data_IF_822711506488
#
_entry.id   IF_822711506488
#
_cell.length_a   1.000
_cell.length_b   1.000
_cell.length_c   1.000
_cell.angle_alpha   90.00
_cell.angle_beta   90.00
_cell.angle_gamma   90.00
#
_symmetry.space_group_name_H-M   'P 1'
#
loop_
_entity.id
_entity.type
_entity.pdbx_description
1 polymer ?
#
# COMPACT_ATOMS: atom_id res chain seq x y z
N UNK A 1 4.63 -13.37 49.31
CA UNK A 1 3.64 -13.32 48.18
C UNK A 1 4.15 -12.40 47.41
N UNK A 2 4.62 -13.60 46.33
CA UNK A 2 5.69 -12.29 45.32
C UNK A 2 4.10 -12.49 44.56
N UNK A 3 3.59 -10.88 44.00
CA UNK A 3 2.36 -10.51 42.81
C UNK A 3 3.12 -9.08 42.02
N UNK A 4 3.79 -9.50 41.62
CA UNK A 4 4.78 -8.79 40.62
C UNK A 4 5.15 -9.30 39.34
N UNK A 5 4.42 -10.07 38.80
CA UNK A 5 4.38 -10.23 37.22
C UNK A 5 4.87 -9.26 36.73
N UNK A 6 6.12 -8.90 36.15
CA UNK A 6 6.73 -7.97 35.34
C UNK A 6 5.57 -7.79 34.00
N UNK A 7 4.95 -7.32 34.27
CA UNK A 7 4.33 -6.43 32.60
C UNK A 7 5.22 -6.18 31.90
N UNK A 8 5.78 -7.02 30.74
CA UNK A 8 6.54 -6.65 29.74
C UNK A 8 5.83 -5.99 28.65
N UNK A 9 5.87 -4.93 29.12
CA UNK A 9 5.47 -3.64 27.60
C UNK A 9 6.67 -3.73 26.45
N UNK A 10 6.00 -4.62 25.39
CA UNK A 10 6.44 -4.54 24.43
C UNK A 10 5.94 -3.18 23.86
N UNK A 11 7.28 -2.51 23.41
CA UNK A 11 7.27 -1.63 22.60
C UNK A 11 6.73 -1.95 21.33
N UNK A 12 5.55 -1.86 20.71
CA UNK A 12 4.98 -1.94 19.45
C UNK A 12 6.16 -0.99 18.53
N UNK A 13 6.61 -1.61 17.64
CA UNK A 13 7.31 -0.70 16.42
C UNK A 13 6.19 -0.27 15.52
N UNK A 14 5.62 0.96 15.14
CA UNK A 14 4.95 1.37 14.20
C UNK A 14 5.52 1.70 13.03
N UNK A 15 5.07 0.89 11.47
CA UNK A 15 5.34 1.39 10.02
C UNK A 15 4.60 2.29 9.76
N UNK A 16 5.19 2.68 8.74
CA UNK A 16 4.28 3.37 8.05
C UNK A 16 4.49 3.28 6.40
N UNK A 17 4.23 3.43 5.46
CA UNK A 17 4.81 2.95 3.93
C UNK A 17 4.17 3.99 2.95
N UNK A 18 4.96 4.84 2.18
CA UNK A 18 4.93 4.86 1.00
C UNK A 18 4.44 4.44 0.05
N UNK A 19 3.35 4.69 -0.46
CA UNK A 19 2.83 3.92 -1.96
C UNK A 19 2.13 4.58 -3.54
N UNK A 20 2.41 3.74 -4.04
CA UNK A 20 2.47 4.78 -5.83
C UNK A 20 0.98 3.69 -6.13
N UNK A 21 0.21 4.77 -6.29
CA UNK A 21 -0.87 4.75 -6.61
C UNK A 21 -1.63 4.51 -8.01
N UNK A 22 -2.28 3.79 -8.61
CA UNK A 22 -1.73 3.82 -10.29
C UNK A 22 -3.46 4.85 -10.55
N UNK A 23 -2.66 6.10 -10.37
CA UNK A 23 -3.49 7.26 -10.44
C UNK A 23 -2.08 8.71 -10.41
N UNK A 24 -2.70 9.71 -11.31
CA UNK A 24 -1.76 10.33 -11.85
C UNK A 24 -1.89 11.61 -10.64
N UNK A 25 -1.43 10.87 -9.80
CA UNK A 25 -0.77 12.21 -8.23
C UNK A 25 0.41 12.70 -8.31
N UNK A 26 0.51 13.85 -7.73
CA UNK A 26 1.80 14.69 -7.88
C UNK A 26 2.69 14.10 -6.97
N UNK A 27 2.27 13.44 -5.52
CA UNK A 27 2.80 13.27 -4.41
C UNK A 27 2.26 11.44 -4.29
N UNK A 28 3.15 10.73 -3.97
CA UNK A 28 2.90 9.48 -2.84
C UNK A 28 2.49 9.15 -1.79
N UNK A 29 1.67 8.72 -1.21
CA UNK A 29 0.54 8.48 -0.23
C UNK A 29 1.42 7.59 0.96
N UNK A 30 1.10 8.19 1.96
CA UNK A 30 1.66 7.27 3.19
C UNK A 30 0.10 6.84 4.05
N UNK A 31 0.70 5.67 4.38
CA UNK A 31 -0.53 4.42 4.85
C UNK A 31 0.41 3.85 5.38
N UNK A 32 -0.38 3.56 7.26
CA UNK A 32 0.31 3.58 8.38
C UNK A 32 -0.52 1.54 8.50
N UNK A 33 1.13 0.85 8.72
CA UNK A 33 0.63 -0.33 8.62
C UNK A 33 0.04 -0.96 10.05
N UNK A 34 -1.25 -1.95 9.68
CA UNK A 34 -0.88 -2.72 11.16
C UNK A 34 -0.64 -3.70 11.31
N UNK A 35 -0.08 -3.90 13.02
CA UNK A 35 0.65 -4.41 13.38
C UNK A 35 1.08 -5.95 13.05
N UNK A 36 -0.32 -6.77 12.57
CA UNK A 36 -0.30 -8.20 12.15
C UNK A 36 0.16 -7.96 10.81
N UNK A 37 0.61 -7.12 9.37
CA UNK A 37 1.12 -7.22 8.57
C UNK A 37 2.33 -6.23 8.31
N UNK A 38 3.28 -6.28 9.94
CA UNK A 38 4.28 -5.43 9.99
C UNK A 38 5.82 -6.01 9.36
N UNK A 39 5.25 -8.11 9.29
CA UNK A 39 6.43 -9.02 8.91
C UNK A 39 5.73 -9.08 7.36
N UNK A 40 4.54 -8.92 6.58
CA UNK A 40 4.55 -9.28 5.43
C UNK A 40 4.80 -7.69 4.37
N UNK A 41 4.67 -7.25 4.69
CA UNK A 41 4.83 -5.65 3.95
C UNK A 41 6.76 -5.17 3.69
N UNK A 42 6.87 -5.20 2.26
CA UNK A 42 8.32 -4.98 1.75
C UNK A 42 7.76 -4.33 0.53
N UNK A 43 9.06 -3.67 0.42
CA UNK A 43 9.45 -2.38 -0.95
C UNK A 43 9.32 -3.65 -1.93
N UNK A 44 8.49 -2.76 -2.84
CA UNK A 44 8.17 -3.92 -4.19
C UNK A 44 6.74 -4.78 -4.20
N UNK A 45 6.63 -4.63 -2.96
CA UNK A 45 4.92 -5.40 -2.57
C UNK A 45 4.14 -4.96 -3.25
N UNK A 46 2.77 -5.04 -3.63
CA UNK A 46 1.45 -4.22 -3.42
C UNK A 46 0.62 -5.10 -2.02
N UNK A 47 0.39 -3.17 -1.59
CA UNK A 47 -0.99 -3.09 -0.64
C UNK A 47 -2.18 -2.74 -1.02
N UNK A 48 -3.29 -3.42 -0.58
CA UNK A 48 -4.50 -2.73 -0.46
C UNK A 48 -4.56 -1.65 0.33
N UNK A 49 -5.08 -0.23 -0.34
CA UNK A 49 -5.66 0.05 0.14
C UNK A 49 -7.06 1.31 0.14
N UNK A 50 -7.20 2.19 0.85
CA UNK A 50 -8.73 2.85 0.67
C UNK A 50 -8.29 4.89 -0.02
N UNK A 51 -8.92 4.78 -1.08
CA UNK A 51 -8.08 5.96 -1.40
C UNK A 51 -9.56 7.32 -1.44
N UNK A 52 -9.50 8.37 -1.12
CA UNK A 52 -11.04 8.83 -0.93
C UNK A 52 -11.96 8.14 0.31
N UNK A 53 -12.91 8.47 -0.13
CA UNK A 53 -14.12 7.90 0.84
C UNK A 53 -14.72 6.57 0.40
N UNK A 54 -15.02 6.28 -0.79
CA UNK A 54 -15.07 4.70 -1.03
C UNK A 54 -14.14 3.59 -1.89
N UNK A 55 -13.20 4.53 -2.22
CA UNK A 55 -12.33 3.70 -3.86
C UNK A 55 -11.45 2.84 -2.98
N UNK A 56 -11.57 1.25 -3.49
CA UNK A 56 -9.92 0.50 -2.79
C UNK A 56 -9.30 0.48 -4.11
N UNK A 57 -8.38 0.55 -4.12
CA UNK A 57 -7.10 0.39 -4.87
C UNK A 57 -5.89 -0.52 -4.44
N UNK A 58 -5.19 -1.26 -5.45
CA UNK A 58 -3.91 -1.97 -5.38
C UNK A 58 -2.70 -0.32 -5.47
N UNK A 59 -1.77 -0.61 -4.13
CA UNK A 59 -0.92 0.23 -4.46
C UNK A 59 0.54 -0.79 -4.05
N UNK A 60 1.47 0.56 -5.05
CA UNK A 60 2.89 -0.83 -5.09
C UNK A 60 3.75 0.45 -3.41
N UNK A 61 3.94 -0.48 -2.39
CA UNK A 61 5.07 0.37 -1.62
C UNK A 61 6.59 0.52 -2.32
N UNK A 62 6.64 1.64 -1.70
CA UNK A 62 8.50 2.24 -2.50
C UNK A 62 9.14 2.69 -1.31
N UNK A 63 8.70 2.79 -0.26
CA UNK A 63 9.30 2.82 0.82
C UNK A 63 8.67 2.86 2.21
N UNK A 64 9.47 2.35 3.53
CA UNK A 64 8.71 2.05 4.44
C UNK A 64 9.48 2.94 5.22
N UNK A 65 8.73 3.39 6.51
CA UNK A 65 9.49 4.51 7.45
C UNK A 65 8.86 4.17 8.86
N UNK A 66 9.01 4.80 9.90
CA UNK A 66 8.52 4.41 11.56
C UNK A 66 8.32 5.86 11.85
N UNK A 67 8.16 7.11 10.43
CA UNK A 67 7.38 8.33 10.81
C UNK A 67 6.12 8.76 9.93
N UNK A 68 5.02 9.00 10.78
CA UNK A 68 4.07 9.55 10.13
C UNK A 68 4.21 10.51 9.26
N UNK A 69 3.36 10.73 8.18
CA UNK A 69 3.44 11.99 7.44
C UNK A 69 3.14 13.16 8.39
N UNK A 70 3.52 14.26 7.99
CA UNK A 70 3.79 15.56 8.45
C UNK A 70 1.99 16.38 8.48
N UNK A 71 1.56 16.28 7.09
CA UNK A 71 0.57 17.20 6.88
C UNK A 71 -0.83 16.53 7.13
N UNK A 72 -1.09 15.11 7.29
CA UNK A 72 -2.13 14.51 7.30
C UNK A 72 -2.12 13.20 8.42
N UNK A 73 -3.17 12.46 9.00
CA UNK A 73 -3.29 11.52 9.64
C UNK A 73 -3.48 10.20 8.80
N UNK A 74 -2.32 8.92 8.35
CA UNK A 74 -2.12 7.88 7.38
C UNK A 74 -3.41 6.94 8.09
N UNK A 75 -4.06 6.59 7.29
CA UNK A 75 -4.84 5.46 7.26
C UNK A 75 -4.43 4.05 7.07
N UNK A 76 -4.83 3.59 7.69
CA UNK A 76 -3.94 1.78 7.81
C UNK A 76 -4.42 1.45 5.75
N UNK A 77 -3.10 0.34 5.62
CA UNK A 77 -3.63 -0.79 5.38
C UNK A 77 -4.26 -1.57 5.31
N UNK A 78 -4.91 -1.94 4.11
CA UNK A 78 -5.99 -3.23 4.28
C UNK A 78 -5.53 -4.02 4.42
N UNK A 79 -4.54 -4.97 3.46
CA UNK A 79 -4.27 -5.71 2.93
C UNK A 79 -2.71 -6.10 2.57
N UNK A 80 -2.23 -7.07 2.56
CA UNK A 80 -0.67 -7.20 1.78
C UNK A 80 -1.15 -8.26 0.47
N UNK A 81 -1.07 -7.70 -0.73
CA UNK A 81 -1.83 -8.86 -1.79
C UNK A 81 -0.05 -10.10 -2.21
N UNK A 82 1.11 -9.25 -2.11
CA UNK A 82 2.33 -10.62 -2.45
C UNK A 82 2.83 -10.85 -1.41
N UNK A 83 3.09 -12.42 -1.63
CA UNK A 83 4.44 -13.16 -0.74
C UNK A 83 5.90 -12.92 -1.24
N UNK A 84 5.90 -12.23 -2.33
CA UNK A 84 7.18 -11.63 -2.81
C UNK A 84 7.09 -10.34 -3.57
N UNK A 85 8.20 -9.43 -3.30
CA UNK A 85 8.46 -8.36 -4.30
C UNK A 85 8.05 -8.48 -6.11
N UNK A 86 6.77 -7.69 -5.86
CA UNK A 86 6.54 -7.62 -7.85
C UNK A 86 7.59 -6.71 -8.76
N UNK A 87 8.00 -5.68 -8.18
CA UNK A 87 8.83 -4.46 -8.48
C UNK A 87 10.52 -4.79 -7.66
N UNK A 88 11.29 -4.51 -8.33
CA UNK A 88 12.98 -4.84 -8.00
C UNK A 88 13.29 -3.18 -7.77
N UNK A 89 14.33 -2.83 -7.11
CA UNK A 89 14.60 -1.70 -6.47
C UNK A 89 15.36 -0.98 -8.32
N UNK A 90 15.75 -1.71 -9.08
CA UNK A 90 16.43 -1.79 -10.39
C UNK A 90 15.40 -1.03 -11.70
N UNK A 91 13.93 -1.57 -11.11
CA UNK A 91 12.70 -1.14 -11.77
C UNK A 91 12.22 0.45 -11.44
N UNK A 92 12.13 0.66 -9.82
CA UNK A 92 12.04 1.71 -9.88
C UNK A 92 13.17 2.56 -9.67
N UNK A 93 14.11 2.57 -10.04
CA UNK A 93 15.13 3.63 -10.46
C UNK A 93 14.68 4.05 -11.80
N UNK A 94 14.32 2.81 -12.70
CA UNK A 94 13.98 3.64 -14.10
C UNK A 94 12.66 4.18 -14.21
N UNK A 95 11.74 3.79 -12.99
CA UNK A 95 10.47 4.24 -13.09
C UNK A 95 10.74 6.37 -12.52
N UNK A 96 12.03 6.05 -11.68
CA UNK A 96 12.20 7.97 -11.14
C UNK A 96 12.83 7.92 -12.62
N UNK A 97 13.66 7.46 -13.56
CA UNK A 97 14.10 8.35 -14.65
C UNK A 97 12.88 8.51 -15.68
N UNK A 98 12.06 7.48 -15.92
CA UNK A 98 11.10 8.12 -16.61
C UNK A 98 10.22 9.31 -15.95
N UNK A 99 9.68 9.23 -14.73
CA UNK A 99 8.95 10.38 -14.49
C UNK A 99 9.90 11.74 -14.20
N UNK A 100 10.98 11.28 -14.11
CA UNK A 100 11.70 12.79 -14.54
C UNK A 100 12.32 13.15 -15.96
N UNK A 101 12.07 12.34 -16.82
CA UNK A 101 12.77 12.31 -17.87
C UNK A 101 11.18 13.11 -18.67
N UNK A 102 10.02 12.24 -18.89
CA UNK A 102 8.69 12.78 -19.35
C UNK A 102 7.69 13.29 -18.48
N UNK A 103 8.05 13.84 -17.34
CA UNK A 103 7.66 14.52 -16.58
C UNK A 103 6.23 14.01 -16.33
N UNK A 104 5.94 13.53 -15.74
CA UNK A 104 4.95 12.00 -15.61
C UNK A 104 5.04 11.61 -14.13
N UNK A 105 3.81 11.35 -13.60
CA UNK A 105 3.83 11.04 -12.14
C UNK A 105 4.18 9.25 -12.00
N UNK A 106 4.88 8.99 -11.08
CA UNK A 106 4.76 7.57 -10.66
C UNK A 106 3.49 6.45 -11.05
N UNK A 107 2.42 6.65 -10.87
CA UNK A 107 1.22 6.17 -10.71
C UNK A 107 0.57 5.96 -12.39
N UNK A 108 1.42 6.87 -13.38
CA UNK A 108 1.28 6.98 -14.67
C UNK A 108 1.85 5.69 -15.08
N UNK A 109 3.27 5.92 -15.04
CA UNK A 109 4.42 4.54 -15.10
C UNK A 109 3.82 3.11 -14.46
N UNK A 110 3.54 3.37 -13.21
CA UNK A 110 2.73 1.91 -12.59
C UNK A 110 1.48 1.71 -13.10
N UNK A 111 0.76 2.46 -14.03
CA UNK A 111 0.11 1.74 -14.73
C UNK A 111 -0.14 1.62 -16.05
N UNK A 112 1.16 2.10 -16.54
CA UNK A 112 1.77 1.27 -18.07
C UNK A 112 2.53 0.14 -17.83
N UNK A 113 3.36 0.23 -16.67
CA UNK A 113 4.25 -1.25 -16.57
C UNK A 113 3.55 -2.09 -16.13
N UNK A 114 2.88 -2.44 -15.11
CA UNK A 114 2.18 -3.30 -14.55
C UNK A 114 1.15 -4.12 -15.64
N UNK A 115 0.89 -5.44 -15.94
CA UNK A 115 -0.11 -6.05 -16.31
C UNK A 115 -1.38 -5.56 -15.56
N UNK A 116 -2.46 -5.79 -16.64
CA UNK A 116 -4.27 -5.49 -15.73
C UNK A 116 -4.33 -6.18 -14.66
N UNK A 117 -3.79 -7.62 -15.14
CA UNK A 117 -4.50 -8.56 -14.09
C UNK A 117 -3.30 -8.26 -12.14
N UNK A 118 -2.82 -7.14 -12.21
CA UNK A 118 -2.02 -7.05 -10.95
C UNK A 118 -2.54 -5.65 -10.76
N UNK A 119 -3.55 -5.26 -11.02
CA UNK A 119 -4.32 -3.66 -10.71
C UNK A 119 -5.48 -4.07 -10.18
N UNK A 120 -5.81 -4.85 -9.42
CA UNK A 120 -6.89 -5.11 -8.60
C UNK A 120 -7.76 -3.38 -8.47
N UNK A 121 -8.74 -3.03 -8.67
CA UNK A 121 -9.55 -2.30 -8.66
C UNK A 121 -11.29 -2.99 -8.38
N UNK A 122 -11.56 -1.90 -7.55
CA UNK A 122 -12.89 -2.83 -6.92
C UNK A 122 -13.73 -2.99 -8.28
N UNK A 123 -14.31 -4.18 -8.39
CA UNK A 123 -15.36 -4.49 -9.04
C UNK A 123 -16.43 -4.62 -8.75
N UNK A 124 -17.80 -3.83 -8.98
CA UNK A 124 -18.89 -4.29 -8.82
C UNK A 124 -19.93 -5.33 -9.46
N UNK A 125 -19.80 -6.29 -8.51
CA UNK A 125 -20.69 -7.59 -9.02
C UNK A 125 -21.83 -7.24 -8.74
N UNK A 126 -22.69 -6.87 -9.21
CA UNK A 126 -24.29 -7.28 -9.79
C UNK A 126 -24.82 -9.15 -9.97
N UNK A 127 -25.65 -8.86 -8.41
CA UNK A 127 -26.46 -10.24 -8.43
C UNK A 127 -27.73 -10.35 -8.87
N UNK A 128 -28.16 -11.00 -9.16
CA UNK A 128 -29.93 -10.68 -9.91
C UNK A 128 -30.25 -11.63 -8.76
N UNK A 129 -31.24 -10.66 -7.66
CA UNK A 129 -32.43 -11.35 -6.78
C UNK A 129 -33.08 -12.10 -7.31
N UNK A 130 -33.36 -13.40 -6.83
CA UNK A 130 -34.60 -14.13 -7.42
C UNK A 130 -33.81 -15.38 -8.39
N UNK A 131 -33.61 -16.46 -7.77
CA UNK A 131 -34.65 -17.77 -6.88
C UNK A 131 -34.14 -17.74 -5.61
N UNK A 132 -34.76 -17.53 -4.57
CA UNK A 132 -34.37 -18.13 -3.46
C UNK A 132 -35.33 -19.54 -3.01
N UNK A 133 -35.48 -20.33 -2.73
CA UNK A 133 -35.85 -21.27 -2.73
C UNK A 133 -37.46 -21.61 -2.49
#
# INVERSE_FOLDING_TARGET
MQFAETLNFEERETLFVEVILPLSLAINYTYRVPFELNEKVAVGKRVVVQFGKHKIYTALVKNISNQPPEVYEAKYIIDVVDEQPVITEKQFQFWDWITSYYLCNEGDVMSAALPTGLKLASETILVLRDELP
#
